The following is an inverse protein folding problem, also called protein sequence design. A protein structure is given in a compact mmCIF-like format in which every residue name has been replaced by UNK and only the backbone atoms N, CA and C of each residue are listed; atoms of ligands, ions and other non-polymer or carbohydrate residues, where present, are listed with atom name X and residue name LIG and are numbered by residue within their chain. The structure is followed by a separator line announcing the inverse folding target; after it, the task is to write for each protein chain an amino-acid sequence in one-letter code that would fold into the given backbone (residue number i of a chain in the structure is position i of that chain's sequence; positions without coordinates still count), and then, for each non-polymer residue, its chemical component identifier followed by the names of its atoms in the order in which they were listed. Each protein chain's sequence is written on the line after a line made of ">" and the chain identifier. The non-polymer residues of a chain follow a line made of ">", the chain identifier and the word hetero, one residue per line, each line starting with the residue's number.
data_IF_855308481311
#
_entry.id   IF_855308481311
#
_cell.length_a   1.000
_cell.length_b   1.000
_cell.length_c   1.000
_cell.angle_alpha   90.00
_cell.angle_beta   90.00
_cell.angle_gamma   90.00
#
_symmetry.space_group_name_H-M   'P 1'
#
loop_
_entity.id
_entity.type
_entity.pdbx_description
1 polymer ?
#
# COMPACT_ATOMS: atom_id res chain seq x y z
N UNK A 1 -10.61 -10.96 -23.15
CA UNK A 1 -10.42 -9.84 -22.22
C UNK A 1 -8.85 -9.91 -21.49
N UNK A 2 -8.10 -8.97 -21.20
CA UNK A 2 -7.30 -9.44 -20.95
C UNK A 2 -7.80 -9.31 -19.07
N UNK A 3 -6.42 -9.91 -18.22
CA UNK A 3 -7.00 -10.28 -16.90
C UNK A 3 -5.97 -8.88 -16.29
N UNK A 4 -6.90 -8.74 -15.23
CA UNK A 4 -6.02 -7.92 -14.69
C UNK A 4 -6.17 -8.30 -12.88
N UNK A 5 -5.55 -7.77 -11.62
CA UNK A 5 -5.50 -7.46 -10.18
C UNK A 5 -6.03 -6.78 -9.93
N UNK A 6 -6.73 -6.85 -8.88
CA UNK A 6 -7.01 -5.40 -8.05
C UNK A 6 -6.50 -5.80 -6.40
N UNK A 7 -6.29 -4.83 -5.96
CA UNK A 7 -6.29 -4.97 -4.27
C UNK A 7 -6.83 -3.35 -3.57
N UNK A 8 -7.64 -4.04 -2.85
CA UNK A 8 -7.70 -2.99 -1.96
C UNK A 8 -6.86 -2.94 -0.44
N UNK A 9 -6.09 -2.23 0.26
CA UNK A 9 -5.14 -2.16 1.27
C UNK A 9 -5.76 -0.95 2.16
N UNK A 10 -5.98 -1.33 3.43
CA UNK A 10 -5.90 -0.48 4.75
C UNK A 10 -4.74 -0.48 5.52
N UNK A 11 -4.09 0.75 5.10
CA UNK A 11 -2.44 0.21 6.19
C UNK A 11 -2.94 0.93 7.45
N UNK A 12 -1.73 0.25 8.38
CA UNK A 12 -1.60 1.25 9.99
C UNK A 12 -1.74 2.62 9.64
N UNK A 13 -1.47 3.30 10.71
CA UNK A 13 -1.22 4.47 11.19
C UNK A 13 -0.09 4.72 11.67
N UNK A 14 0.63 3.27 12.12
CA UNK A 14 1.79 3.25 12.57
C UNK A 14 3.00 3.51 11.46
N UNK A 15 4.10 4.31 11.12
CA UNK A 15 5.16 4.70 10.45
C UNK A 15 5.75 2.95 10.09
N UNK A 16 6.84 2.25 11.17
CA UNK A 16 6.90 1.09 10.71
C UNK A 16 6.33 -0.02 10.32
N UNK A 17 5.31 -0.18 10.68
CA UNK A 17 4.23 -1.26 10.05
C UNK A 17 3.70 -0.78 8.68
N UNK A 18 3.99 0.59 8.09
CA UNK A 18 3.51 1.04 6.62
C UNK A 18 4.72 0.42 6.05
N UNK A 19 5.98 1.36 6.38
CA UNK A 19 7.25 1.13 5.43
C UNK A 19 7.30 -0.68 5.58
N UNK A 20 6.89 -1.53 6.24
CA UNK A 20 6.68 -2.92 5.97
C UNK A 20 5.39 -3.25 5.06
N UNK A 21 4.91 -2.45 4.75
CA UNK A 21 3.82 -2.79 3.60
C UNK A 21 3.92 -2.35 2.85
N UNK A 22 4.80 -1.10 2.33
CA UNK A 22 5.35 -1.08 1.25
C UNK A 22 6.57 -1.86 0.61
N UNK A 23 8.00 -2.50 1.60
CA UNK A 23 8.64 -3.80 1.49
C UNK A 23 7.49 -5.06 0.60
N UNK A 24 6.65 -5.02 1.53
CA UNK A 24 5.95 -6.11 1.44
C UNK A 24 4.93 -6.47 -0.31
N UNK A 25 4.84 -5.00 -0.64
CA UNK A 25 4.13 -4.88 -1.68
C UNK A 25 5.00 -4.69 -2.94
N UNK A 26 6.05 -4.48 -2.80
CA UNK A 26 6.80 -4.05 -3.44
C UNK A 26 7.59 -5.67 -4.11
N UNK A 27 7.84 -6.74 -2.80
CA UNK A 27 8.18 -7.98 -3.31
C UNK A 27 7.17 -8.67 -3.82
N UNK A 28 5.83 -8.31 -3.55
CA UNK A 28 4.62 -9.05 -4.24
C UNK A 28 4.42 -8.24 -5.46
N UNK A 29 4.85 -7.38 -6.15
CA UNK A 29 4.96 -6.94 -7.35
C UNK A 29 6.00 -7.85 -8.49
N UNK A 30 6.87 -8.14 -7.76
CA UNK A 30 8.09 -8.84 -8.60
C UNK A 30 7.41 -10.13 -9.07
N UNK A 31 6.03 -10.78 -8.29
CA UNK A 31 6.14 -12.13 -8.73
C UNK A 31 4.21 -11.74 -9.30
N UNK A 32 4.16 -10.41 -9.55
CA UNK A 32 2.48 -10.54 -10.25
C UNK A 32 3.03 -10.14 -11.48
N UNK A 33 2.21 -10.84 -12.11
CA UNK A 33 2.36 -11.19 -13.82
C UNK A 33 1.34 -10.88 -14.83
N UNK A 34 -0.08 -10.10 -13.78
CA UNK A 34 -1.08 -9.88 -14.47
C UNK A 34 -0.57 -7.60 -14.40
N UNK A 35 -0.97 -7.28 -15.02
CA UNK A 35 -1.57 -5.62 -14.72
C UNK A 35 -2.24 -5.81 -13.29
N UNK A 36 -1.65 -4.73 -12.71
CA UNK A 36 -1.96 -4.78 -10.78
C UNK A 36 -2.78 -3.78 -10.31
N UNK A 37 -3.47 -3.17 -9.96
CA UNK A 37 -4.17 -2.21 -9.32
C UNK A 37 -4.04 -2.26 -7.93
N UNK A 38 -3.08 -1.33 -7.03
CA UNK A 38 -3.63 -1.51 -5.75
C UNK A 38 -4.17 0.00 -5.19
N UNK A 39 -5.14 0.45 -4.78
CA UNK A 39 -5.71 1.51 -3.94
C UNK A 39 -6.46 1.10 -2.87
N UNK A 40 -6.74 2.40 -1.91
CA UNK A 40 -7.14 2.65 -0.57
C UNK A 40 -6.32 3.54 -0.06
N UNK A 41 -6.91 3.17 1.53
CA UNK A 41 -6.17 4.18 2.18
C UNK A 41 -4.31 3.91 2.99
N UNK A 42 -3.41 4.01 2.18
CA UNK A 42 -2.15 3.98 2.76
C UNK A 42 -2.00 4.80 3.81
N UNK A 43 -2.78 5.26 4.81
CA UNK A 43 -2.68 6.08 5.76
C UNK A 43 -1.34 7.07 5.74
N UNK A 44 -1.34 7.63 4.86
CA UNK A 44 -0.20 8.52 4.46
C UNK A 44 -0.25 9.86 5.63
N UNK A 45 0.80 9.68 6.22
CA UNK A 45 1.09 11.06 7.10
C UNK A 45 2.27 11.80 6.50
N UNK A 46 1.61 13.10 5.37
CA UNK A 46 2.34 13.55 4.47
C UNK A 46 3.09 14.70 4.99
N UNK A 47 2.63 14.81 6.31
CA UNK A 47 3.25 16.17 7.60
C UNK A 47 2.69 15.78 8.80
N UNK A 48 4.52 15.92 9.45
CA UNK A 48 4.12 15.85 10.95
C UNK A 48 3.40 16.44 11.91
N UNK A 49 2.63 17.34 11.19
CA UNK A 49 1.08 18.14 11.75
C UNK A 49 0.30 17.07 12.01
N UNK A 50 0.19 15.66 11.47
CA UNK A 50 -0.96 15.11 11.60
C UNK A 50 -1.08 14.20 12.46
N UNK A 51 0.05 14.12 13.30
CA UNK A 51 0.29 12.94 14.59
C UNK A 51 -0.59 13.54 16.17
N UNK A 52 -1.40 14.96 15.66
CA UNK A 52 -1.73 15.57 16.91
C UNK A 52 -3.32 15.76 16.65
N UNK A 53 -4.12 14.80 16.88
CA UNK A 53 -5.62 14.42 17.12
C UNK A 53 -5.66 13.84 18.93
#
# INVERSE_FOLDING_TARGET
>A
MEKWLCSAVYASPTYTLRAMLWDHLDNLAKDVVLPWLVLGDFNDIMLPREQRG
#
